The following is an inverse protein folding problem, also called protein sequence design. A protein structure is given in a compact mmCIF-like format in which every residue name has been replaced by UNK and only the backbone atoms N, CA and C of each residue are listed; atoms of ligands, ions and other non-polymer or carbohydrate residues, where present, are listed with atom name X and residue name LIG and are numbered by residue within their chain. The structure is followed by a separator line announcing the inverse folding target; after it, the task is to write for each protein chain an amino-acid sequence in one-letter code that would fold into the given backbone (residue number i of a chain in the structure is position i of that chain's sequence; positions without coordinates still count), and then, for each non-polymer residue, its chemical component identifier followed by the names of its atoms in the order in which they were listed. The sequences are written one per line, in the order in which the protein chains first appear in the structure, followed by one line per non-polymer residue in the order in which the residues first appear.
data_IF_703135430768
#
_entry.id   IF_703135430768
#
_cell.length_a   1.000
_cell.length_b   1.000
_cell.length_c   1.000
_cell.angle_alpha   90.00
_cell.angle_beta   90.00
_cell.angle_gamma   90.00
#
_symmetry.space_group_name_H-M   'P 1'
#
loop_
_entity.id
_entity.type
_entity.pdbx_description
1 polymer ?
#
# COMPACT_ATOMS: atom_id res chain seq x y z
N UNK A 1 6.49 8.43 -27.58
CA UNK A 1 6.51 7.78 -26.83
C UNK A 1 6.80 8.63 -25.37
N UNK A 2 6.42 8.72 -24.41
CA UNK A 2 6.48 9.72 -23.31
C UNK A 2 7.70 9.25 -22.59
N UNK A 3 9.19 10.05 -22.70
CA UNK A 3 9.87 9.08 -21.79
C UNK A 3 9.67 8.59 -20.20
N UNK A 4 10.50 7.28 -20.19
CA UNK A 4 10.33 7.27 -18.56
C UNK A 4 11.05 7.91 -17.79
N UNK A 5 9.96 8.21 -17.19
CA UNK A 5 10.86 9.79 -15.88
C UNK A 5 12.11 9.42 -15.10
N UNK A 6 11.87 8.12 -14.63
CA UNK A 6 12.75 7.50 -13.62
C UNK A 6 13.11 6.26 -14.39
N UNK A 7 14.92 6.13 -14.63
CA UNK A 7 14.90 4.83 -15.45
C UNK A 7 15.82 3.87 -14.35
N UNK A 8 15.86 2.28 -14.65
CA UNK A 8 16.86 1.17 -13.90
C UNK A 8 18.29 2.06 -13.87
N UNK A 9 18.75 2.11 -12.84
CA UNK A 9 20.41 2.40 -12.37
C UNK A 9 20.56 4.12 -12.12
N UNK A 10 19.36 4.84 -12.31
CA UNK A 10 19.22 6.07 -12.68
C UNK A 10 19.58 6.42 -10.63
N UNK A 11 20.34 7.65 -10.30
CA UNK A 11 20.83 7.78 -9.12
C UNK A 11 20.09 8.95 -8.62
N UNK A 12 19.02 9.55 -7.40
CA UNK A 12 18.53 10.32 -7.37
C UNK A 12 19.07 10.73 -6.10
N UNK A 13 19.69 12.03 -5.77
CA UNK A 13 20.17 12.69 -4.82
C UNK A 13 21.39 11.91 -4.13
N UNK A 14 22.29 11.37 -4.78
CA UNK A 14 23.08 9.99 -4.56
C UNK A 14 22.13 9.18 -3.28
N UNK A 15 20.86 9.23 -2.93
CA UNK A 15 20.54 8.43 -1.90
C UNK A 15 19.94 7.26 -2.21
N UNK A 16 18.80 7.42 -3.25
CA UNK A 16 17.96 6.57 -3.74
C UNK A 16 18.31 6.06 -5.58
N UNK A 17 18.37 4.92 -5.23
CA UNK A 17 19.04 3.92 -6.62
C UNK A 17 18.16 3.26 -7.33
N UNK A 18 17.45 3.90 -8.46
CA UNK A 18 16.18 3.72 -9.05
C UNK A 18 16.05 1.89 -9.69
N UNK A 19 15.80 1.39 -9.51
CA UNK A 19 15.34 -0.32 -10.25
C UNK A 19 14.09 -0.34 -11.34
N UNK A 20 13.55 -1.17 -10.98
CA UNK A 20 12.42 -1.63 -12.09
C UNK A 20 11.60 -0.73 -11.75
N UNK A 21 10.52 -0.18 -13.12
CA UNK A 21 9.05 0.06 -12.91
C UNK A 21 8.43 -1.13 -12.28
N UNK A 22 7.82 -0.56 -11.30
CA UNK A 22 6.68 -1.59 -10.56
C UNK A 22 5.33 -1.58 -10.99
N UNK A 23 4.64 -0.45 -11.53
CA UNK A 23 3.48 -0.21 -12.20
C UNK A 23 3.61 1.49 -12.78
N UNK A 24 2.31 1.91 -13.45
CA UNK A 24 1.87 2.81 -14.25
C UNK A 24 0.38 3.04 -13.98
N UNK A 25 0.00 3.76 -13.72
CA UNK A 25 -1.68 4.34 -13.24
C UNK A 25 -2.24 5.54 -13.50
N UNK A 26 -3.17 6.09 -13.52
CA UNK A 26 -3.44 7.65 -13.52
C UNK A 26 -3.06 8.15 -13.17
N UNK A 27 -2.26 7.68 -11.58
CA UNK A 27 -1.84 9.37 -11.35
C UNK A 27 -0.21 9.46 -11.15
N UNK A 28 0.58 8.35 -12.30
CA UNK A 28 1.69 8.23 -12.78
C UNK A 28 2.58 7.21 -12.35
N UNK A 29 3.64 6.89 -12.00
CA UNK A 29 4.66 6.28 -12.59
C UNK A 29 4.95 5.59 -11.29
N UNK A 30 5.39 4.34 -10.76
CA UNK A 30 5.73 4.04 -9.57
C UNK A 30 6.66 3.10 -9.97
N UNK A 31 8.02 3.03 -9.43
CA UNK A 31 9.33 2.48 -9.38
C UNK A 31 9.64 1.44 -8.24
N UNK A 32 10.78 0.22 -8.40
CA UNK A 32 11.78 0.15 -7.18
C UNK A 32 12.77 0.88 -6.81
N UNK A 33 13.11 1.04 -5.48
CA UNK A 33 14.41 1.66 -5.34
C UNK A 33 15.15 0.94 -4.04
N UNK A 34 16.41 1.45 -4.21
CA UNK A 34 16.94 1.50 -3.01
C UNK A 34 17.17 2.89 -2.06
N UNK A 35 17.01 2.68 -1.36
CA UNK A 35 17.47 3.84 -0.17
C UNK A 35 19.15 3.48 0.70
N UNK A 36 19.90 4.19 0.27
CA UNK A 36 20.92 3.38 0.18
C UNK A 36 21.66 4.39 1.30
N UNK A 37 20.77 5.54 2.38
CA UNK A 37 20.66 5.92 3.57
C UNK A 37 20.20 5.64 4.97
N UNK A 38 18.60 4.47 4.52
CA UNK A 38 18.45 4.00 5.59
C UNK A 38 18.45 2.59 5.05
N UNK A 39 19.14 1.93 3.99
CA UNK A 39 19.63 0.84 3.69
C UNK A 39 18.31 -0.13 3.26
N UNK A 40 17.18 0.38 3.20
CA UNK A 40 16.13 -0.63 2.49
C UNK A 40 15.61 -0.23 1.14
N UNK A 41 15.01 -1.38 0.62
CA UNK A 41 13.72 -1.21 -0.21
C UNK A 41 12.78 -0.25 -0.27
N UNK A 42 12.36 0.65 -1.14
CA UNK A 42 11.43 1.60 -1.29
C UNK A 42 10.84 1.93 -2.62
N UNK A 43 9.47 2.65 -2.63
CA UNK A 43 8.92 2.71 -3.54
C UNK A 43 8.88 4.42 -4.07
N UNK A 44 9.18 4.56 -5.06
CA UNK A 44 8.91 5.88 -5.48
C UNK A 44 7.71 5.63 -6.55
N UNK A 45 6.74 7.04 -5.95
CA UNK A 45 6.10 7.58 -7.02
C UNK A 45 6.14 8.75 -7.65
N UNK A 46 6.10 8.44 -9.06
CA UNK A 46 6.17 9.67 -9.67
C UNK A 46 5.09 10.50 -10.44
N UNK A 47 4.76 11.73 -10.03
CA UNK A 47 3.66 12.28 -10.39
C UNK A 47 4.07 13.27 -11.31
N UNK A 48 3.38 13.87 -12.31
CA UNK A 48 3.61 14.95 -13.29
C UNK A 48 3.50 16.05 -12.19
N UNK A 49 4.11 17.11 -12.58
CA UNK A 49 4.26 18.58 -11.89
C UNK A 49 3.40 18.97 -13.38
N UNK A 50 2.37 19.88 -13.47
CA UNK A 50 1.37 20.00 -14.39
C UNK A 50 1.52 21.59 -13.94
N UNK A 51 2.00 22.65 -15.02
CA UNK A 51 2.72 23.76 -14.56
C UNK A 51 1.57 24.79 -15.40
N UNK A 52 0.70 24.19 -15.82
CA UNK A 52 -0.51 24.87 -16.33
C UNK A 52 -1.51 25.76 -15.52
N UNK A 53 -1.95 26.58 -15.38
CA UNK A 53 -3.05 27.28 -14.37
C UNK A 53 -4.14 26.76 -14.19
N UNK A 54 -4.54 25.35 -14.82
CA UNK A 54 -5.61 24.34 -14.28
C UNK A 54 -5.34 23.86 -12.77
N UNK A 55 -5.45 24.30 -11.75
CA UNK A 55 -5.59 24.07 -10.75
C UNK A 55 -5.64 22.89 -9.52
N UNK A 56 -6.08 21.57 -10.58
CA UNK A 56 -6.09 20.47 -9.96
C UNK A 56 -5.19 19.12 -10.35
N UNK A 57 -4.43 19.41 -10.80
CA UNK A 57 -3.49 17.52 -10.84
C UNK A 57 -1.93 17.63 -9.70
N UNK A 58 -1.52 18.92 -9.36
CA UNK A 58 -0.51 19.67 -8.56
C UNK A 58 -1.05 19.34 -7.40
N UNK A 59 -2.80 19.32 -6.90
CA UNK A 59 -3.40 18.93 -5.59
C UNK A 59 -3.12 17.77 -5.52
N UNK A 60 -2.95 16.88 -6.50
CA UNK A 60 -3.24 15.76 -5.73
C UNK A 60 -1.94 14.55 -5.38
N UNK A 61 -0.67 15.18 -5.64
CA UNK A 61 0.61 14.66 -5.26
C UNK A 61 0.94 15.32 -3.92
N UNK A 62 0.53 16.35 -3.83
CA UNK A 62 0.72 17.18 -2.69
C UNK A 62 -0.16 16.61 -1.79
N UNK A 63 -1.60 16.77 -1.99
CA UNK A 63 -2.59 15.91 -1.54
C UNK A 63 -2.58 14.55 -1.03
N UNK A 64 -2.10 13.78 -1.69
CA UNK A 64 -1.78 12.46 -1.21
C UNK A 64 -0.80 12.80 -0.30
N UNK A 65 0.75 13.48 -0.43
CA UNK A 65 2.01 13.69 0.74
C UNK A 65 1.43 13.88 1.87
N UNK A 66 0.44 15.11 2.04
CA UNK A 66 -0.09 15.78 3.31
C UNK A 66 -1.16 15.12 3.70
N UNK A 67 -1.70 14.09 3.05
CA UNK A 67 -2.52 12.69 3.65
C UNK A 67 -1.58 11.87 4.85
N UNK A 68 -1.00 11.13 4.00
CA UNK A 68 -0.09 9.96 4.01
C UNK A 68 0.87 10.87 5.17
N UNK A 69 1.69 12.03 5.64
CA UNK A 69 1.91 12.67 6.34
C UNK A 69 1.63 13.23 7.71
N UNK A 70 -0.22 12.68 7.74
CA UNK A 70 -1.03 12.86 8.62
C UNK A 70 -1.48 11.72 8.98
N UNK A 71 -1.38 10.80 8.17
CA UNK A 71 -1.59 9.01 9.18
C UNK A 71 -0.75 8.80 9.70
N UNK A 72 0.75 8.83 8.97
CA UNK A 72 2.06 8.41 9.95
C UNK A 72 1.94 9.37 11.05
N UNK A 73 2.01 10.99 11.47
CA UNK A 73 1.94 11.77 12.14
C UNK A 73 1.15 11.07 13.61
N UNK A 74 -0.42 10.62 13.40
CA UNK A 74 -0.86 9.78 14.13
C UNK A 74 -0.85 8.39 14.37
N UNK A 75 0.22 7.57 13.71
CA UNK A 75 0.83 6.57 14.05
C UNK A 75 -0.63 5.79 13.59
N UNK A 76 -1.04 6.12 12.59
CA UNK A 76 -2.51 5.04 12.40
C UNK A 76 -1.92 3.70 11.40
N UNK A 77 -2.28 2.76 12.34
CA UNK A 77 -2.34 1.41 11.66
C UNK A 77 -2.95 1.55 10.30
N UNK A 78 -2.82 0.20 9.57
CA UNK A 78 -2.89 -0.07 8.04
C UNK A 78 -2.58 0.96 7.19
N UNK A 79 -1.82 2.03 7.39
CA UNK A 79 -1.93 3.07 6.55
C UNK A 79 -0.50 2.75 5.87
N UNK A 80 0.27 3.41 4.53
CA UNK A 80 1.55 3.52 3.92
C UNK A 80 2.32 4.40 4.69
N UNK A 81 3.70 3.98 5.15
CA UNK A 81 4.34 5.04 5.30
C UNK A 81 4.98 6.24 4.28
N UNK A 82 5.31 7.43 4.72
CA UNK A 82 5.62 8.07 3.16
C UNK A 82 7.06 8.41 4.12
N UNK A 83 8.38 8.15 3.02
CA UNK A 83 9.68 8.38 3.55
C UNK A 83 10.37 9.47 4.04
N UNK A 84 9.95 9.98 2.33
CA UNK A 84 10.31 11.75 2.28
C UNK A 84 9.83 11.94 0.85
N UNK A 85 9.42 13.35 0.50
CA UNK A 85 8.78 14.13 -0.57
C UNK A 85 9.67 14.87 -1.12
N UNK A 86 10.05 14.74 -2.49
CA UNK A 86 10.34 15.84 -2.86
C UNK A 86 10.00 16.39 -4.98
N UNK A 87 10.29 17.10 -5.62
CA UNK A 87 10.74 17.31 -6.46
C UNK A 87 11.86 16.69 -7.45
N UNK A 88 11.69 16.23 -8.49
CA UNK A 88 13.11 15.66 -9.51
C UNK A 88 12.36 15.98 -11.08
N UNK A 89 12.71 16.65 -11.75
CA UNK A 89 12.84 17.56 -13.10
C UNK A 89 11.25 18.16 -12.89
N UNK A 90 9.97 17.75 -13.56
CA UNK A 90 8.64 18.16 -13.56
C UNK A 90 7.97 17.23 -12.99
N UNK A 91 8.33 16.37 -11.86
CA UNK A 91 7.75 15.70 -11.16
C UNK A 91 7.85 15.80 -9.67
N UNK A 92 6.70 14.96 -8.99
CA UNK A 92 6.99 15.04 -7.61
C UNK A 92 7.37 13.84 -7.22
N UNK A 93 7.84 12.91 -6.63
CA UNK A 93 8.41 11.91 -6.44
C UNK A 93 8.02 11.87 -4.82
N UNK A 94 7.02 10.91 -4.57
CA UNK A 94 6.49 10.53 -3.24
C UNK A 94 7.39 9.23 -2.93
N UNK A 95 8.57 8.80 -1.84
CA UNK A 95 9.82 7.81 -1.57
C UNK A 95 8.49 7.29 -0.28
N UNK A 96 7.57 6.04 -0.65
CA UNK A 96 6.67 5.49 0.34
C UNK A 96 7.56 4.11 0.60
N UNK A 97 6.47 3.29 1.73
CA UNK A 97 7.06 1.72 1.86
C UNK A 97 6.84 1.09 0.73
N UNK A 98 7.55 0.05 0.21
CA UNK A 98 7.31 -1.17 -0.41
C UNK A 98 6.72 -2.22 -0.34
N UNK A 99 5.52 -2.26 -1.13
CA UNK A 99 5.00 -3.63 -0.90
C UNK A 99 5.11 -4.94 -1.52
N UNK A 100 4.42 -5.85 -1.00
CA UNK A 100 5.08 -7.21 -1.74
C UNK A 100 4.39 -7.41 -2.66
N UNK A 101 2.79 -6.88 -2.73
CA UNK A 101 1.95 -7.21 -3.72
C UNK A 101 0.58 -7.33 -3.30
N UNK A 102 -0.51 -6.91 -4.22
CA UNK A 102 -1.83 -6.37 -4.33
C UNK A 102 -3.03 -7.20 -3.95
N UNK A 103 -4.12 -7.01 -3.26
CA UNK A 103 -5.10 -8.04 -3.26
C UNK A 103 -5.21 -8.38 -4.25
N UNK A 104 -5.94 -7.71 -5.40
CA UNK A 104 -6.15 -8.43 -7.11
C UNK A 104 -5.03 -9.14 -7.65
N UNK A 105 -3.82 -8.43 -7.14
CA UNK A 105 -2.46 -9.79 -7.83
C UNK A 105 -2.93 -10.81 -7.05
N UNK A 106 -2.87 -10.82 -6.11
CA UNK A 106 -2.80 -11.90 -5.31
C UNK A 106 -3.77 -12.86 -5.36
N UNK A 107 -5.42 -12.31 -5.71
CA UNK A 107 -7.17 -13.37 -6.28
C UNK A 107 -6.23 -13.46 -7.33
N UNK A 108 -5.57 -12.99 -8.59
CA UNK A 108 -5.22 -13.40 -9.53
C UNK A 108 -4.50 -14.29 -9.97
N UNK A 109 -3.74 -14.78 -9.14
CA UNK A 109 -2.38 -15.40 -9.08
C UNK A 109 -2.89 -16.70 -7.80
N UNK A 110 -3.88 -16.52 -7.05
CA UNK A 110 -4.19 -17.90 -6.45
C UNK A 110 -5.12 -18.98 -7.23
N UNK A 111 -4.55 -20.06 -7.24
CA UNK A 111 -4.47 -21.03 -7.74
C UNK A 111 -6.11 -21.78 -8.26
N UNK A 112 -7.14 -21.55 -6.77
CA UNK A 112 -8.58 -21.62 -7.21
C UNK A 112 -9.31 -20.63 -7.64
N UNK A 113 -8.37 -19.55 -7.71
CA UNK A 113 -8.78 -18.23 -8.20
C UNK A 113 -9.76 -17.46 -7.05
N UNK A 114 -9.92 -17.60 -6.03
CA UNK A 114 -11.06 -17.63 -4.84
C UNK A 114 -10.15 -17.93 -3.04
N UNK A 115 -10.90 -16.91 -2.55
CA UNK A 115 -10.16 -17.33 -0.94
C UNK A 115 -11.36 -18.17 -0.34
N UNK A 116 -10.44 -19.23 0.88
CA UNK A 116 -11.41 -19.82 1.74
C UNK A 116 -12.46 -18.63 2.76
N UNK A 117 -13.19 -19.10 3.31
CA UNK A 117 -14.04 -18.22 3.94
C UNK A 117 -13.38 -17.41 5.19
N UNK A 118 -12.63 -18.66 5.61
CA UNK A 118 -11.80 -18.01 6.82
C UNK A 118 -10.90 -16.84 6.45
N UNK A 119 -9.94 -17.17 5.51
CA UNK A 119 -8.96 -16.26 4.83
C UNK A 119 -9.96 -15.08 4.54
N UNK A 120 -10.73 -14.83 3.78
CA UNK A 120 -12.13 -13.72 3.34
C UNK A 120 -11.81 -12.95 4.57
N UNK A 121 -12.69 -13.54 5.98
CA UNK A 121 -12.92 -13.04 7.19
C UNK A 121 -11.70 -12.40 7.79
N UNK A 122 -10.39 -13.00 7.91
CA UNK A 122 -9.68 -12.27 8.23
C UNK A 122 -8.71 -11.20 7.69
N UNK A 123 -8.99 -11.32 5.85
CA UNK A 123 -8.61 -9.88 5.11
C UNK A 123 -9.77 -8.35 5.55
N UNK A 124 -10.84 -9.52 5.66
CA UNK A 124 -12.30 -8.38 6.01
C UNK A 124 -11.74 -7.69 7.07
N UNK A 125 -11.71 -8.35 8.36
CA UNK A 125 -10.99 -7.66 9.72
C UNK A 125 -10.10 -6.80 9.55
N UNK A 126 -9.00 -6.87 8.87
CA UNK A 126 -7.76 -5.86 9.00
C UNK A 126 -7.77 -4.57 7.98
N UNK A 127 -8.93 -5.01 6.99
CA UNK A 127 -9.38 -3.68 6.12
C UNK A 127 -9.94 -2.73 6.89
N UNK A 128 -11.65 -3.49 7.57
CA UNK A 128 -12.05 -2.37 7.85
C UNK A 128 -11.36 -2.12 9.35
N UNK A 129 -10.44 -2.66 10.18
CA UNK A 129 -9.97 -2.41 11.15
C UNK A 129 -9.08 -0.98 10.54
N UNK A 130 -8.49 -0.90 9.53
CA UNK A 130 -7.60 0.38 8.88
C UNK A 130 -8.44 0.93 8.36
N UNK A 131 -9.43 0.95 7.67
CA UNK A 131 -10.48 1.95 7.33
C UNK A 131 -11.17 2.53 8.69
N UNK A 132 -11.57 1.82 10.16
CA UNK A 132 -11.64 2.24 11.23
C UNK A 132 -10.49 3.29 11.48
N UNK A 133 -9.15 3.22 11.16
CA UNK A 133 -8.40 3.72 12.23
C UNK A 133 -8.57 5.47 11.44
N UNK A 134 -8.30 5.42 9.86
CA UNK A 134 -8.22 6.29 9.00
C UNK A 134 -9.67 6.93 8.64
N UNK A 135 -10.67 6.81 9.58
CA UNK A 135 -12.20 7.71 10.15
C UNK A 135 -11.86 8.20 11.15
N UNK A 136 -11.49 7.57 12.03
CA UNK A 136 -11.48 8.31 13.55
C UNK A 136 -10.42 9.39 13.02
N UNK A 137 -9.37 9.47 12.57
CA UNK A 137 -8.67 10.55 12.16
C UNK A 137 -9.67 11.78 11.46
N UNK A 138 -10.70 11.65 10.94
CA UNK A 138 -11.48 11.91 9.82
C UNK A 138 -11.10 11.99 8.77
N UNK A 139 -10.71 11.17 8.02
CA UNK A 139 -10.14 10.98 6.59
C UNK A 139 -10.63 9.80 5.85
N UNK A 140 -11.82 9.88 4.73
CA UNK A 140 -12.51 8.96 4.14
C UNK A 140 -11.51 8.49 3.11
N UNK A 141 -11.10 7.12 2.93
CA UNK A 141 -10.54 6.75 1.68
C UNK A 141 -11.06 6.58 0.40
N UNK A 142 -12.22 6.58 0.35
CA UNK A 142 -13.40 6.76 -1.29
C UNK A 142 -13.06 5.85 -2.12
N UNK A 143 -11.56 5.02 -2.34
CA UNK A 143 -11.58 3.70 -3.57
C UNK A 143 -10.84 2.77 -2.97
N UNK A 144 -11.33 2.43 -1.98
CA UNK A 144 -11.31 0.83 -1.44
C UNK A 144 -11.61 -0.52 -2.35
N UNK A 145 -10.65 -1.21 -2.76
CA UNK A 145 -11.14 -1.94 -3.88
C UNK A 145 -9.68 -2.92 -3.84
N UNK A 146 -9.75 -4.17 -4.27
CA UNK A 146 -8.53 -4.97 -4.00
C UNK A 146 -6.78 -4.33 -4.47
N UNK A 147 -7.31 -4.13 -5.55
CA UNK A 147 -5.68 -3.00 -6.31
C UNK A 147 -5.13 -2.15 -5.42
N UNK A 148 -5.81 -1.64 -4.13
CA UNK A 148 -5.80 -0.59 -3.22
C UNK A 148 -5.61 -0.99 -2.04
N UNK A 149 -5.81 -2.51 -1.64
CA UNK A 149 -5.11 -3.17 -0.47
C UNK A 149 -3.75 -4.21 -0.66
N UNK A 150 -2.97 -3.26 0.46
CA UNK A 150 -1.54 -3.77 -0.08
C UNK A 150 -1.26 -5.16 0.83
N UNK A 151 0.15 -6.06 0.73
CA UNK A 151 0.24 -6.88 1.51
C UNK A 151 2.09 -6.48 2.00
N UNK A 152 2.41 -6.32 3.08
CA UNK A 152 3.73 -5.81 3.58
C UNK A 152 4.83 -6.55 3.47
N UNK A 153 5.55 -6.51 2.97
CA UNK A 153 7.27 -6.78 2.87
C UNK A 153 7.52 -7.44 4.02
N UNK A 154 7.26 -9.05 4.39
CA UNK A 154 8.46 -8.70 5.83
C UNK A 154 10.12 -8.96 5.63
N UNK A 155 10.56 -7.84 6.19
CA UNK A 155 12.27 -8.02 5.44
C UNK A 155 12.77 -8.55 6.61
N UNK A 156 12.38 -9.08 7.82
CA UNK A 156 12.65 -9.32 8.96
C UNK A 156 13.35 -10.59 8.83
N UNK A 157 12.62 -11.45 7.32
CA UNK A 157 13.35 -12.64 7.53
C UNK A 157 14.04 -13.22 6.06
N UNK A 158 15.24 -12.78 5.43
CA UNK A 158 15.44 -12.79 4.25
C UNK A 158 16.31 -14.07 4.21
N UNK A 159 15.67 -15.43 4.16
CA UNK A 159 16.75 -16.82 4.19
C UNK A 159 15.69 -17.31 2.78
N UNK A 160 16.94 -17.28 1.65
CA UNK A 160 15.94 -17.51 0.58
C UNK A 160 15.20 -19.64 1.44
N UNK A 161 14.00 -19.69 0.64
CA UNK A 161 13.66 -21.10 1.75
C UNK A 161 12.69 -21.12 3.06
N UNK A 162 12.23 -19.90 3.55
CA UNK A 162 11.81 -19.75 4.77
C UNK A 162 10.22 -18.87 4.19
N UNK A 163 9.19 -20.04 4.59
CA UNK A 163 7.46 -19.51 5.17
C UNK A 163 7.74 -18.05 5.81
N UNK A 164 7.32 -17.33 5.21
CA UNK A 164 7.12 -15.75 5.81
C UNK A 164 5.84 -16.22 6.39
N UNK A 165 5.30 -15.63 7.63
CA UNK A 165 4.36 -15.51 8.49
C UNK A 165 3.36 -14.48 8.76
N UNK A 166 2.60 -13.96 8.07
CA UNK A 166 1.66 -13.14 8.53
C UNK A 166 1.16 -12.63 9.64
N UNK A 167 1.74 -11.44 9.97
CA UNK A 167 0.96 -10.92 11.50
C UNK A 167 -0.16 -9.79 11.10
N UNK A 168 -0.65 -9.00 12.71
CA UNK A 168 -1.37 -7.86 12.28
C UNK A 168 -1.15 -6.36 11.56
N UNK A 169 0.26 -6.57 11.03
CA UNK A 169 0.87 -5.50 10.50
C UNK A 169 0.72 -5.07 8.96
N UNK A 170 0.12 -6.66 8.35
CA UNK A 170 0.56 -6.78 6.80
C UNK A 170 -0.56 -6.36 5.71
N UNK A 171 -1.49 -5.90 6.09
CA UNK A 171 -2.44 -5.02 5.15
C UNK A 171 -2.30 -3.80 5.30
N UNK A 172 -1.94 -3.05 4.22
CA UNK A 172 -1.87 -1.94 4.15
C UNK A 172 -3.39 -1.00 3.26
N UNK A 173 -3.78 0.14 3.19
CA UNK A 173 -4.78 0.66 2.50
C UNK A 173 -4.21 1.54 1.91
N UNK A 174 -3.61 2.00 0.32
CA UNK A 174 -2.99 2.99 -0.16
C UNK A 174 -4.26 4.07 -0.10
N UNK A 175 -4.41 5.30 -0.08
CA UNK A 175 -5.15 5.92 0.46
C UNK A 175 -5.06 7.24 -0.91
N UNK A 176 -5.69 6.70 -1.37
CA UNK A 176 -5.25 7.75 -3.20
C UNK A 176 -6.99 8.42 -2.88
N UNK A 177 -6.77 9.90 -2.79
CA UNK A 177 -7.94 10.76 -2.75
C UNK A 177 -7.62 11.95 -3.41
N UNK A 178 -9.06 12.26 -4.22
CA UNK A 178 -9.26 13.28 -4.73
C UNK A 178 -10.01 14.31 -3.36
N UNK A 179 -9.04 15.15 -3.34
CA UNK A 179 -9.43 16.65 -2.40
C UNK A 179 -10.93 16.62 -2.53
N UNK A 180 -11.96 16.57 -1.61
CA UNK A 180 -13.26 16.52 -1.34
C UNK A 180 -13.37 16.65 0.01
N UNK A 181 -13.56 16.92 1.15
CA UNK A 181 -14.09 16.71 2.32
C UNK A 181 -15.21 16.75 2.49
N UNK A 182 -15.58 15.32 2.85
CA UNK A 182 -17.04 15.31 3.69
C UNK A 182 -16.95 14.35 4.49
N UNK A 183 -16.91 15.17 6.17
CA UNK A 183 -16.84 14.78 7.35
C UNK A 183 -17.72 13.47 7.55
N UNK A 184 -17.99 12.34 7.15
CA UNK A 184 -18.83 11.37 7.55
C UNK A 184 -19.07 10.41 8.93
N UNK A 185 -20.06 10.13 9.41
CA UNK A 185 -20.68 10.27 10.63
C UNK A 185 -19.44 8.48 11.24
N UNK A 186 -19.26 8.46 12.18
CA UNK A 186 -18.33 6.67 12.63
C UNK A 186 -18.78 5.68 12.19
N UNK A 187 -19.14 5.12 11.13
CA UNK A 187 -19.73 3.44 11.01
C UNK A 187 -19.30 2.42 12.49
N UNK A 188 -20.46 1.15 12.61
CA UNK A 188 -20.60 1.01 14.02
C UNK A 188 -19.33 -0.23 13.70
N UNK A 189 -17.84 0.12 13.72
CA UNK A 189 -16.88 -0.82 13.60
C UNK A 189 -17.26 -1.90 14.62
N UNK A 190 -17.50 -1.61 15.55
CA UNK A 190 -16.93 -2.53 16.78
C UNK A 190 -17.86 -3.89 16.69
N UNK A 191 -18.94 -3.61 16.10
CA UNK A 191 -20.10 -4.42 15.87
C UNK A 191 -20.20 -5.43 14.88
N UNK A 192 -19.35 -5.00 13.65
CA UNK A 192 -19.01 -5.82 12.75
C UNK A 192 -17.90 -6.86 12.49
N UNK A 193 -16.65 -6.19 13.46
CA UNK A 193 -15.58 -6.59 13.94
C UNK A 193 -15.96 -7.78 14.78
N UNK A 194 -17.00 -7.53 16.31
CA UNK A 194 -17.08 -8.95 16.97
C UNK A 194 -18.00 -9.66 15.82
N UNK A 195 -19.10 -9.45 14.95
CA UNK A 195 -19.53 -10.46 14.12
C UNK A 195 -18.40 -11.24 13.33
N UNK A 196 -17.51 -10.61 12.98
CA UNK A 196 -16.80 -11.48 12.34
C UNK A 196 -15.85 -12.23 13.17
N UNK A 197 -15.40 -11.92 14.29
CA UNK A 197 -14.76 -12.75 15.14
C UNK A 197 -15.88 -14.01 16.00
N UNK A 198 -17.12 -14.05 15.62
CA UNK A 198 -18.10 -14.71 16.20
C UNK A 198 -18.09 -16.19 15.27
N UNK A 199 -17.98 -15.20 14.27
CA UNK A 199 -17.60 -16.31 13.01
C UNK A 199 -16.36 -17.02 12.67
N UNK A 200 -15.86 -16.87 12.71
CA UNK A 200 -13.79 -16.99 12.26
C UNK A 200 -13.52 -17.78 12.46
N UNK A 201 -14.20 -18.38 14.09
CA UNK A 201 -13.41 -20.04 14.68
C UNK A 201 -12.34 -20.07 15.15
N UNK A 202 -11.45 -18.50 15.06
CA UNK A 202 -10.17 -18.18 15.00
C UNK A 202 -9.58 -17.23 15.65
N UNK A 203 -8.52 -17.42 16.63
CA UNK A 203 -8.07 -16.00 17.27
C UNK A 203 -7.42 -15.22 16.49
N UNK A 204 -7.55 -13.96 16.03
CA UNK A 204 -7.65 -13.00 14.63
C UNK A 204 -6.23 -12.46 14.80
N UNK A 205 -5.27 -13.64 15.67
CA UNK A 205 -3.95 -13.36 15.36
C UNK A 205 -3.55 -14.56 14.59
N UNK A 206 -4.26 -15.28 14.28
CA UNK A 206 -3.81 -16.37 12.97
C UNK A 206 -2.82 -16.03 11.52
N UNK A 207 -1.38 -16.87 11.57
CA UNK A 207 -0.46 -15.72 10.61
C UNK A 207 -1.33 -16.41 9.25
N UNK A 208 -1.50 -15.63 8.52
CA UNK A 208 -1.30 -16.06 6.52
C UNK A 208 -0.02 -16.59 6.43
N UNK A 209 0.16 -17.76 5.38
CA UNK A 209 0.92 -17.84 4.68
C UNK A 209 1.76 -17.65 3.20
N UNK A 210 1.97 -16.33 3.51
CA UNK A 210 1.90 -16.22 1.50
C UNK A 210 3.50 -16.61 0.54
N UNK A 211 3.50 -17.74 -0.30
CA UNK A 211 4.14 -18.40 -1.44
C UNK A 211 4.76 -17.50 -2.17
N UNK A 212 5.34 -17.41 -2.20
CA UNK A 212 6.07 -16.97 -2.93
C UNK A 212 7.23 -17.47 -4.10
N UNK A 213 6.28 -17.60 -5.83
CA UNK A 213 6.57 -18.34 -6.62
C UNK A 213 8.30 -17.94 -7.42
N UNK A 214 8.71 -18.69 -8.12
CA UNK A 214 10.32 -18.53 -8.62
C UNK A 214 10.23 -17.43 -9.72
N UNK A 215 8.80 -17.27 -10.25
CA UNK A 215 8.92 -16.36 -10.69
C UNK A 215 8.26 -14.62 -10.50
N UNK A 216 8.12 -14.62 -9.52
CA UNK A 216 7.73 -13.15 -8.63
C UNK A 216 6.31 -12.85 -8.40
N UNK A 217 5.61 -14.19 -8.61
CA UNK A 217 4.65 -13.88 -8.13
C UNK A 217 4.12 -14.42 -7.00
N UNK A 218 3.07 -14.10 -6.25
CA UNK A 218 2.45 -14.68 -5.22
C UNK A 218 1.10 -15.14 -4.48
N UNK A 219 1.12 -16.08 -3.94
CA UNK A 219 -0.41 -16.53 -3.02
C UNK A 219 -0.89 -17.17 -2.01
N UNK A 220 -1.50 -16.76 -1.45
CA UNK A 220 -1.92 -17.61 -0.01
C UNK A 220 -1.96 -18.82 -0.12
N UNK A 221 -1.80 -19.25 0.58
CA UNK A 221 -1.85 -20.85 1.38
C UNK A 221 -2.67 -20.85 2.29
N UNK A 222 -3.77 -20.84 1.68
CA UNK A 222 -4.98 -21.65 2.99
C UNK A 222 -4.81 -22.43 3.70
N UNK A 223 -4.70 -22.41 5.44
CA UNK A 223 -4.48 -23.60 6.22
C UNK A 223 -6.05 -24.23 6.37
#
# INVERSE_FOLDING_TARGET
MPSQVLVAGLKIKKRYYVRNKLGEGKFGEVYKAYDKVEKMDVALKAVATVNTVEEKEDASAIGEARILLLLNKNKCKGSPQLYDYFSYKSHSILVMELFKTDFHQLLKHHPKKSFSKQSLLHFAYHVIEAIKNIHQIGILHRDIKPANIFLRNDQSHQNPGNVVRGNNGWLKTIVELLLNQQYGRTPRYQEILDEISRHSRIPVTRDFEVVVNSDGTSYLKDF
#
